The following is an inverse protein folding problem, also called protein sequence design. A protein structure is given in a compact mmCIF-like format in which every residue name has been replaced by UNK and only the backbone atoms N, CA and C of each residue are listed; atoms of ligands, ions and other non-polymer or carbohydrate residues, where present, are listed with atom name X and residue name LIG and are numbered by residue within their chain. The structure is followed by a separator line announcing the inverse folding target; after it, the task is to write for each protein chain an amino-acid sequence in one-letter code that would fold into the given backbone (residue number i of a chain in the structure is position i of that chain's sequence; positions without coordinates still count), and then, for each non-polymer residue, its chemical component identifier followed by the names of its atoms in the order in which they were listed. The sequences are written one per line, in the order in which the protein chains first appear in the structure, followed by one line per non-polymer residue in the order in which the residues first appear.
data_IF_202561809272
#
_entry.id   IF_202561809272
#
_cell.length_a   1.000
_cell.length_b   1.000
_cell.length_c   1.000
_cell.angle_alpha   90.00
_cell.angle_beta   90.00
_cell.angle_gamma   90.00
#
_symmetry.space_group_name_H-M   'P 1'
#
loop_
_entity.id
_entity.type
_entity.pdbx_description
1 polymer ?
#
# COMPACT_ATOMS: atom_id res chain seq x y z
N UNK A 1 2.41 16.96 16.26
CA UNK A 1 1.97 16.81 17.39
C UNK A 1 3.62 16.38 18.10
N UNK A 2 3.95 17.08 19.45
CA UNK A 2 5.43 16.94 20.30
C UNK A 2 4.48 16.80 21.50
N UNK A 3 5.53 15.33 22.48
CA UNK A 3 5.28 14.74 23.46
C UNK A 3 6.65 15.63 24.40
N UNK A 4 6.07 16.31 25.31
CA UNK A 4 7.32 16.86 26.20
C UNK A 4 6.63 16.62 27.65
N UNK A 5 7.57 16.80 28.64
CA UNK A 5 7.36 16.76 30.06
C UNK A 5 7.44 18.57 30.53
N UNK A 6 7.78 19.48 30.01
CA UNK A 6 8.45 20.37 30.30
C UNK A 6 8.18 21.91 28.84
N UNK A 7 7.93 22.89 29.97
CA UNK A 7 7.99 23.79 28.81
C UNK A 7 9.24 24.63 27.90
N UNK A 8 10.61 24.06 28.53
CA UNK A 8 11.35 24.39 28.02
C UNK A 8 12.17 23.46 26.34
N UNK A 9 11.46 22.47 26.44
CA UNK A 9 11.32 21.01 25.70
C UNK A 9 10.83 21.42 24.57
N UNK A 10 9.27 21.78 24.53
CA UNK A 10 8.37 22.18 23.56
C UNK A 10 8.97 23.16 23.16
N UNK A 11 9.61 24.14 23.90
CA UNK A 11 9.38 25.53 23.18
C UNK A 11 11.19 25.36 21.84
N UNK A 12 12.29 24.61 22.87
CA UNK A 12 13.22 24.03 21.75
C UNK A 12 13.12 23.40 20.56
N UNK A 13 11.95 22.30 20.40
CA UNK A 13 11.56 21.45 19.42
C UNK A 13 10.12 22.58 18.58
N UNK A 14 9.65 22.98 18.87
CA UNK A 14 9.03 24.53 18.36
C UNK A 14 9.63 25.37 17.26
N UNK A 15 10.89 25.80 18.03
CA UNK A 15 12.10 26.55 17.20
C UNK A 15 12.79 25.52 16.00
N UNK A 16 13.25 24.48 16.46
CA UNK A 16 13.53 23.56 15.43
C UNK A 16 12.54 23.78 14.08
N UNK A 17 11.39 23.17 14.32
CA UNK A 17 10.26 22.83 13.41
C UNK A 17 9.73 23.81 12.89
N UNK A 18 10.13 25.55 13.37
CA UNK A 18 10.00 26.33 12.05
C UNK A 18 10.57 26.69 10.95
N UNK A 19 11.63 26.23 10.82
CA UNK A 19 12.62 26.14 9.77
C UNK A 19 12.93 25.25 8.82
N UNK A 20 11.57 24.30 8.83
CA UNK A 20 11.32 22.98 8.14
C UNK A 20 10.12 23.44 7.89
N UNK A 21 8.89 23.98 7.96
CA UNK A 21 7.81 24.29 7.35
C UNK A 21 7.73 25.53 6.98
N UNK A 22 7.14 25.74 5.52
CA UNK A 22 6.31 26.58 4.44
C UNK A 22 5.21 27.62 5.46
N UNK A 23 4.34 26.20 5.92
CA UNK A 23 3.36 27.07 6.43
C UNK A 23 3.18 26.86 8.22
N UNK A 24 2.51 27.14 9.31
CA UNK A 24 2.47 26.83 10.33
C UNK A 24 1.42 25.93 10.82
N UNK A 25 2.17 24.00 10.67
CA UNK A 25 0.79 23.65 11.26
C UNK A 25 0.30 23.36 12.71
N UNK A 26 -0.88 23.01 12.45
CA UNK A 26 -1.80 22.94 13.91
C UNK A 26 -0.90 21.89 14.64
N UNK A 27 -0.46 22.53 15.82
CA UNK A 27 0.23 21.70 16.84
C UNK A 27 -0.72 21.60 17.93
N UNK A 28 -0.53 20.63 18.12
CA UNK A 28 -0.97 19.90 20.12
C UNK A 28 0.29 19.22 20.55
N UNK A 29 0.37 19.66 21.59
CA UNK A 29 1.38 19.27 22.68
C UNK A 29 0.72 18.31 23.83
N UNK A 30 1.48 17.43 23.85
CA UNK A 30 0.93 16.20 24.56
C UNK A 30 2.22 15.51 25.72
N UNK A 31 1.50 14.64 26.74
CA UNK A 31 2.51 13.87 27.26
C UNK A 31 3.47 13.07 26.40
N UNK A 32 4.39 12.78 26.89
CA UNK A 32 5.36 11.58 26.62
C UNK A 32 4.46 10.33 26.08
N UNK A 33 3.58 9.83 27.16
CA UNK A 33 2.69 8.68 27.03
C UNK A 33 1.04 9.13 25.35
N UNK A 34 1.15 9.96 25.63
CA UNK A 34 0.11 10.47 24.89
C UNK A 34 0.88 10.57 23.54
N UNK A 35 1.83 11.29 23.24
CA UNK A 35 2.35 11.24 22.05
C UNK A 35 2.28 9.88 21.23
N UNK A 36 3.28 9.25 21.78
CA UNK A 36 3.37 7.50 21.61
C UNK A 36 2.00 6.86 21.40
N UNK A 37 1.25 6.92 22.18
CA UNK A 37 -0.48 6.31 22.31
C UNK A 37 -0.50 7.26 20.38
N UNK A 38 -0.31 8.15 20.53
CA UNK A 38 -1.18 9.08 19.35
C UNK A 38 -0.66 8.58 18.65
N UNK A 39 0.81 8.51 18.14
CA UNK A 39 1.80 8.10 16.96
C UNK A 39 0.70 6.72 16.44
N UNK A 40 1.40 5.94 17.07
CA UNK A 40 0.71 4.39 16.91
C UNK A 40 -0.52 4.45 16.20
N UNK A 41 -1.17 4.82 17.27
CA UNK A 41 -2.78 5.04 16.54
C UNK A 41 -3.47 5.41 15.27
N UNK A 42 -2.66 5.83 15.00
CA UNK A 42 -2.49 7.01 13.84
C UNK A 42 -2.37 5.97 13.00
N UNK A 43 -1.57 5.08 12.69
CA UNK A 43 -1.21 3.97 11.61
C UNK A 43 -2.43 3.28 11.65
N UNK A 44 -2.73 2.31 12.73
CA UNK A 44 -3.36 1.62 13.35
C UNK A 44 -4.94 1.45 12.72
N UNK A 45 -5.48 3.17 12.92
CA UNK A 45 -6.51 3.64 12.12
C UNK A 45 -6.42 3.64 10.69
N UNK A 46 -5.19 4.21 10.29
CA UNK A 46 -5.14 4.36 8.63
C UNK A 46 -5.08 3.19 8.39
N UNK A 47 -4.66 1.85 8.82
CA UNK A 47 -4.55 0.83 8.56
C UNK A 47 -6.24 0.27 8.49
N UNK A 48 -7.30 0.35 9.31
CA UNK A 48 -8.67 0.25 9.23
C UNK A 48 -9.30 0.40 7.98
N UNK A 49 -9.16 2.18 7.60
CA UNK A 49 -9.48 2.39 6.60
C UNK A 49 -8.92 1.69 5.34
N UNK A 50 -7.89 1.81 5.15
CA UNK A 50 -7.39 0.75 3.68
C UNK A 50 -8.12 -0.77 3.87
N UNK A 51 -8.45 -1.36 4.94
CA UNK A 51 -8.94 -2.98 4.98
C UNK A 51 -10.62 -2.76 4.73
N UNK A 52 -11.07 -1.44 5.06
CA UNK A 52 -12.48 -1.73 5.02
C UNK A 52 -12.49 -1.22 3.71
N UNK A 53 -11.62 -0.36 2.85
CA UNK A 53 -12.00 -0.27 1.54
C UNK A 53 -11.54 -1.33 0.27
N UNK A 54 -11.20 -2.00 0.86
CA UNK A 54 -9.85 -3.32 0.22
C UNK A 54 -11.36 -4.10 0.43
N UNK A 55 -12.11 -4.61 1.47
CA UNK A 55 -12.85 -4.98 1.97
C UNK A 55 -14.08 -4.41 1.08
N UNK A 56 -14.43 -3.51 0.91
CA UNK A 56 -15.54 -3.15 -0.54
C UNK A 56 -15.10 -3.50 -1.59
N UNK A 57 -13.68 -3.41 -1.95
CA UNK A 57 -13.22 -3.61 -3.56
C UNK A 57 -13.58 -4.75 -4.02
N UNK A 58 -13.20 -6.05 -2.29
CA UNK A 58 -13.68 -7.29 -2.91
C UNK A 58 -14.86 -7.84 -3.18
N UNK A 59 -15.93 -6.93 -2.16
CA UNK A 59 -16.81 -6.91 -2.35
C UNK A 59 -17.75 -6.99 -3.57
N UNK A 60 -17.30 -5.96 -4.13
CA UNK A 60 -17.77 -4.91 -6.20
C UNK A 60 -17.08 -6.02 -6.69
N UNK A 61 -16.00 -6.97 -6.82
CA UNK A 61 -15.30 -7.70 -7.82
C UNK A 61 -16.43 -8.50 -8.45
N UNK A 62 -16.55 -8.59 -9.56
CA UNK A 62 -17.52 -9.18 -10.51
C UNK A 62 -18.80 -8.51 -10.76
N UNK A 63 -19.25 -7.46 -10.03
CA UNK A 63 -20.37 -7.06 -9.99
C UNK A 63 -21.08 -5.78 -11.33
N UNK A 64 -21.43 -6.49 -11.90
CA UNK A 64 -22.32 -5.50 -12.84
C UNK A 64 -22.70 -4.16 -13.10
N UNK A 65 -21.94 -3.26 -13.58
CA UNK A 65 -22.05 -1.50 -13.84
C UNK A 65 -21.77 -1.10 -12.21
N UNK A 66 -20.81 -1.76 -11.46
CA UNK A 66 -20.41 -1.54 -10.12
C UNK A 66 -18.88 -0.91 -10.27
N UNK A 67 -18.60 0.31 -10.16
CA UNK A 67 -17.27 1.07 -9.80
C UNK A 67 -16.92 1.27 -8.85
N UNK A 68 -16.33 0.49 -8.03
CA UNK A 68 -16.12 0.74 -6.59
C UNK A 68 -14.95 1.83 -6.38
N UNK A 69 -14.29 2.90 -7.12
CA UNK A 69 -13.51 4.21 -7.59
C UNK A 69 -14.85 4.79 -7.12
N UNK A 70 -15.74 4.83 -7.88
CA UNK A 70 -16.86 5.90 -7.81
C UNK A 70 -17.68 5.76 -6.43
N UNK A 71 -17.85 4.58 -5.68
CA UNK A 71 -18.32 4.49 -4.87
C UNK A 71 -17.18 4.89 -3.33
N UNK A 72 -16.08 4.53 -3.49
CA UNK A 72 -15.29 4.97 -2.53
C UNK A 72 -14.94 6.62 -2.45
N UNK A 73 -15.11 6.95 -3.71
CA UNK A 73 -14.85 8.59 -3.95
C UNK A 73 -16.29 9.51 -3.35
N UNK A 74 -17.02 9.07 -4.21
CA UNK A 74 -18.32 9.23 -2.86
C UNK A 74 -18.20 9.85 -1.54
N UNK A 75 -18.31 8.27 -1.16
CA UNK A 75 -17.97 8.09 -0.02
C UNK A 75 -17.24 9.10 0.62
N UNK A 76 -15.67 9.81 0.24
CA UNK A 76 -14.57 10.41 0.68
C UNK A 76 -14.90 11.72 0.66
N UNK A 77 -15.52 12.17 0.37
CA UNK A 77 -16.50 13.26 -0.20
C UNK A 77 -17.12 14.06 1.67
N UNK A 78 -17.31 12.81 1.95
CA UNK A 78 -17.51 13.36 3.60
C UNK A 78 -16.60 13.79 4.40
N UNK A 79 -16.60 14.56 5.27
CA UNK A 79 -15.52 15.49 5.98
C UNK A 79 -15.16 14.54 7.18
N UNK A 80 -16.36 13.81 7.54
CA UNK A 80 -15.92 12.34 8.82
C UNK A 80 -15.39 11.26 8.25
N UNK A 81 -15.05 11.38 6.69
CA UNK A 81 -14.47 9.80 6.53
C UNK A 81 -13.44 10.34 5.77
N UNK A 82 -12.70 11.48 4.96
CA UNK A 82 -11.96 11.83 3.86
C UNK A 82 -11.48 10.78 3.17
N UNK A 83 -10.90 11.57 1.81
CA UNK A 83 -10.34 10.76 0.83
C UNK A 83 -9.47 10.19 0.95
N UNK A 84 -8.20 10.78 2.34
CA UNK A 84 -7.30 10.00 2.29
C UNK A 84 -6.94 8.65 2.60
N UNK A 85 -6.20 7.61 1.98
CA UNK A 85 -6.52 6.37 2.46
C UNK A 85 -7.82 5.63 2.31
N UNK A 86 -8.29 6.53 1.30
CA UNK A 86 -9.70 5.92 1.05
C UNK A 86 -10.02 5.31 -0.29
N UNK A 87 -9.24 4.66 -1.03
CA UNK A 87 -9.00 4.00 -2.35
C UNK A 87 -8.99 2.71 -2.15
N UNK A 88 -9.60 2.03 -3.39
CA UNK A 88 -9.39 0.03 -3.38
C UNK A 88 -7.69 0.26 -4.22
N UNK A 89 -7.26 -0.64 -3.53
CA UNK A 89 -5.87 -0.88 -4.44
C UNK A 89 -5.00 -2.14 -4.04
N UNK A 90 -3.98 -2.29 -3.92
CA UNK A 90 -3.14 -3.01 -3.62
C UNK A 90 -3.18 -3.65 -2.08
N UNK A 91 -2.80 -4.85 -1.22
CA UNK A 91 -2.32 -4.98 0.09
C UNK A 91 -1.58 -4.14 0.75
N UNK A 92 -1.74 -3.63 1.72
CA UNK A 92 -1.17 -2.49 2.51
C UNK A 92 0.13 -3.17 2.80
N UNK A 93 1.55 -2.38 3.20
CA UNK A 93 2.58 -3.34 3.49
C UNK A 93 3.43 -1.82 3.76
N UNK A 94 4.96 -1.90 3.40
CA UNK A 94 6.04 -1.34 4.13
C UNK A 94 6.35 -1.26 5.28
N UNK A 95 7.18 -0.70 5.55
CA UNK A 95 7.85 -0.87 7.13
C UNK A 95 7.11 -0.23 8.15
N UNK A 96 5.94 0.56 8.01
CA UNK A 96 5.44 1.70 9.23
C UNK A 96 4.42 0.84 9.46
N UNK A 97 3.26 0.63 8.80
CA UNK A 97 1.91 -0.08 9.01
C UNK A 97 1.63 -1.58 9.59
N UNK A 98 2.53 -2.82 8.86
CA UNK A 98 2.45 -3.93 9.60
C UNK A 98 3.24 -3.78 11.02
N UNK A 99 4.45 -3.07 10.61
CA UNK A 99 5.23 -2.64 12.50
C UNK A 99 4.52 -2.34 13.54
N UNK A 100 3.54 -1.00 13.06
CA UNK A 100 2.99 -0.34 13.91
C UNK A 100 1.47 -0.95 14.53
N UNK A 101 0.94 -1.64 13.66
CA UNK A 101 0.06 -2.25 13.92
C UNK A 101 0.10 -3.64 15.01
N UNK A 102 1.32 -4.05 14.61
CA UNK A 102 1.60 -5.22 15.54
C UNK A 102 2.10 -4.56 16.87
N UNK A 103 2.75 -3.43 16.62
CA UNK A 103 2.74 -2.70 18.25
C UNK A 103 1.09 -2.44 19.18
N UNK A 104 1.22 -2.16 18.15
CA UNK A 104 -0.87 -1.68 18.96
C UNK A 104 -1.60 -2.72 18.97
N UNK A 105 -1.19 -3.86 18.58
CA UNK A 105 -2.00 -5.18 19.22
C UNK A 105 -1.20 -5.75 20.74
N UNK A 106 0.24 -5.58 20.25
CA UNK A 106 0.76 -5.89 21.64
C UNK A 106 0.83 -4.97 22.96
N UNK A 107 0.36 -3.54 22.49
CA UNK A 107 -0.06 -2.81 23.71
C UNK A 107 -1.60 -2.92 24.33
N UNK A 108 -2.52 -3.31 23.09
CA UNK A 108 -3.65 -3.57 23.40
C UNK A 108 -3.95 -4.85 24.70
N UNK A 109 -2.96 -6.26 24.13
CA UNK A 109 -2.92 -7.04 24.95
C UNK A 109 -2.45 -6.82 26.18
N UNK A 110 -1.23 -6.17 26.63
CA UNK A 110 -0.72 -5.84 27.65
C UNK A 110 -1.82 -5.06 28.53
N UNK A 111 -2.73 -4.53 27.95
CA UNK A 111 -4.18 -3.99 28.79
C UNK A 111 -5.75 -5.09 28.45
N UNK A 112 -4.97 -6.31 28.37
CA UNK A 112 -5.86 -6.99 28.35
C UNK A 112 -7.34 -7.07 27.46
N UNK A 113 -6.56 -6.12 26.31
CA UNK A 113 -8.05 -5.55 25.26
C UNK A 113 -7.28 -6.33 23.76
N UNK A 114 -8.39 -6.62 23.28
CA UNK A 114 -8.16 -7.48 21.84
C UNK A 114 -8.33 -6.49 20.58
N UNK A 115 -7.64 -6.47 19.92
CA UNK A 115 -7.52 -5.29 19.08
C UNK A 115 -8.44 -6.14 18.00
N UNK A 116 -9.36 -6.21 17.84
CA UNK A 116 -10.00 -7.49 16.65
C UNK A 116 -10.38 -6.79 15.34
N UNK A 117 -10.20 -5.43 15.48
CA UNK A 117 -10.09 -4.65 14.30
C UNK A 117 -8.46 -4.52 13.45
N UNK A 118 -7.62 -4.56 13.85
CA UNK A 118 -6.53 -5.17 13.42
C UNK A 118 -6.19 -5.94 13.08
N UNK A 119 -7.49 -6.85 13.32
CA UNK A 119 -6.74 -8.59 13.01
C UNK A 119 -8.00 -8.76 12.28
N UNK A 120 -8.69 -7.82 12.18
CA UNK A 120 -9.72 -8.19 10.57
C UNK A 120 -8.85 -7.71 9.33
N UNK A 121 -8.29 -6.40 9.44
CA UNK A 121 -7.42 -5.64 8.72
C UNK A 121 -6.15 -6.43 8.56
N UNK A 122 -5.51 -7.44 9.03
CA UNK A 122 -4.73 -8.44 8.12
C UNK A 122 -5.39 -9.29 7.85
N UNK A 123 -6.53 -9.79 7.73
CA UNK A 123 -7.06 -10.93 7.39
C UNK A 123 -7.79 -10.36 5.90
N UNK A 124 -8.31 -8.85 5.81
CA UNK A 124 -8.61 -8.84 4.79
C UNK A 124 -7.25 -8.44 3.47
N UNK A 125 -6.13 -7.76 3.70
CA UNK A 125 -5.28 -7.46 3.36
C UNK A 125 -4.74 -8.95 3.22
N UNK A 126 -4.61 -10.07 3.79
CA UNK A 126 -4.17 -11.34 3.48
C UNK A 126 -4.29 -11.92 2.31
N UNK A 127 -6.29 -11.87 2.39
CA UNK A 127 -7.32 -12.37 1.39
C UNK A 127 -7.72 -11.50 -0.18
N UNK A 128 -7.20 -10.13 0.18
CA UNK A 128 -6.56 -9.45 -1.03
C UNK A 128 -5.36 -9.72 -1.96
N UNK A 129 -4.40 -10.39 -0.96
CA UNK A 129 -2.96 -10.37 -1.56
C UNK A 129 -3.46 -11.94 -2.27
N UNK A 130 -3.70 -13.17 -1.50
CA UNK A 130 -4.43 -14.15 -2.32
C UNK A 130 -4.68 -14.47 -3.28
N UNK A 131 -6.47 -13.34 -3.26
CA UNK A 131 -6.77 -13.30 -4.60
C UNK A 131 -6.10 -12.58 -5.50
N UNK A 132 -5.46 -12.13 -5.64
CA UNK A 132 -4.20 -11.37 -6.62
C UNK A 132 -3.28 -12.61 -6.89
N UNK A 133 -2.69 -12.97 -6.14
CA UNK A 133 -1.91 -14.19 -6.12
C UNK A 133 -2.30 -15.41 -7.27
N UNK A 134 -3.59 -15.59 -6.98
CA UNK A 134 -4.61 -17.09 -7.50
C UNK A 134 -4.34 -16.72 -8.90
N UNK A 135 -5.04 -15.18 -9.25
CA UNK A 135 -5.12 -14.66 -10.31
C UNK A 135 -3.87 -14.42 -11.56
N UNK A 136 -2.89 -14.61 -10.86
CA UNK A 136 -1.53 -14.54 -11.29
C UNK A 136 -1.40 -16.29 -11.98
N UNK A 137 -1.18 -16.95 -11.05
CA UNK A 137 -0.73 -18.22 -11.01
C UNK A 137 -1.69 -19.25 -12.49
N UNK A 138 -3.03 -18.56 -12.66
CA UNK A 138 -3.35 -18.97 -13.95
C UNK A 138 -2.63 -18.75 -15.32
N UNK A 139 -1.41 -18.57 -15.25
CA UNK A 139 -0.73 -17.48 -16.52
C UNK A 139 0.80 -18.28 -16.14
N UNK A 140 1.01 -18.44 -17.31
CA UNK A 140 2.39 -18.98 -17.89
C UNK A 140 3.65 -17.90 -17.27
N UNK A 141 3.68 -16.38 -18.07
CA UNK A 141 4.10 -14.99 -17.88
C UNK A 141 3.24 -14.01 -17.46
N UNK A 142 4.09 -13.31 -15.97
CA UNK A 142 2.91 -12.66 -15.17
C UNK A 142 4.14 -10.86 -15.66
N UNK A 143 3.33 -9.90 -15.70
CA UNK A 143 3.81 -8.92 -15.53
C UNK A 143 3.93 -8.26 -14.81
N UNK A 144 5.09 -7.48 -13.63
CA UNK A 144 4.67 -7.02 -12.30
C UNK A 144 5.42 -5.05 -12.35
N UNK A 145 3.94 -4.40 -12.52
CA UNK A 145 4.17 -3.18 -12.77
C UNK A 145 4.30 -2.48 -11.47
N UNK A 146 5.82 -1.68 -10.98
CA UNK A 146 5.39 -1.55 -9.55
C UNK A 146 6.03 -2.57 -8.31
N UNK A 147 7.22 -2.70 -8.06
CA UNK A 147 8.07 -3.85 -7.47
C UNK A 147 8.57 -2.76 -6.01
N UNK A 148 8.50 -1.47 -5.98
CA UNK A 148 8.56 -1.25 -4.69
C UNK A 148 7.08 -0.64 -3.85
N UNK A 149 7.14 -0.80 -2.68
CA UNK A 149 6.03 -0.37 -1.52
C UNK A 149 5.03 0.77 -1.86
N UNK A 150 5.53 2.15 -2.37
CA UNK A 150 4.92 2.91 -3.12
C UNK A 150 5.57 3.66 -4.37
N UNK A 151 4.79 4.26 -5.12
CA UNK A 151 5.61 5.53 -6.26
C UNK A 151 6.09 6.17 -5.19
N UNK A 152 7.86 6.77 -6.27
CA UNK A 152 8.61 7.54 -5.85
C UNK A 152 9.16 7.04 -4.66
N UNK A 153 9.61 5.90 -4.58
CA UNK A 153 10.26 5.37 -3.67
C UNK A 153 11.12 4.07 -3.83
N UNK A 154 12.88 3.40 -4.17
CA UNK A 154 13.06 2.20 -4.35
C UNK A 154 12.99 1.29 -3.33
N UNK A 155 12.15 1.55 -2.05
CA UNK A 155 11.65 0.95 -0.94
C UNK A 155 11.06 -0.74 -1.26
N UNK A 156 11.48 -1.49 -1.52
CA UNK A 156 10.79 -2.79 -1.45
C UNK A 156 10.39 -3.70 0.24
N UNK A 157 11.31 -3.19 0.92
CA UNK A 157 11.17 -4.26 2.14
C UNK A 157 9.54 -4.25 2.67
N UNK A 158 8.82 -5.05 2.66
CA UNK A 158 7.69 -5.46 3.15
C UNK A 158 6.50 -4.83 2.14
N UNK A 159 6.96 -5.01 0.68
CA UNK A 159 5.75 -4.43 -0.81
C UNK A 159 5.62 -6.08 -0.93
N UNK A 160 3.97 -5.49 -1.36
CA UNK A 160 3.10 -6.65 -1.91
C UNK A 160 3.71 -7.23 -3.01
N UNK A 161 4.16 -6.75 -4.03
CA UNK A 161 4.80 -6.88 -5.28
C UNK A 161 6.36 -7.67 -5.04
N UNK A 162 6.96 -7.38 -3.92
CA UNK A 162 8.10 -7.90 -3.87
C UNK A 162 7.73 -9.54 -3.03
N UNK A 163 6.85 -9.52 -2.17
CA UNK A 163 6.39 -11.18 -2.32
C UNK A 163 5.71 -11.55 -3.27
N UNK A 164 5.10 -11.22 -3.86
CA UNK A 164 4.20 -12.08 -5.40
C UNK A 164 5.25 -12.15 -6.15
N UNK A 165 6.54 -11.36 -6.40
CA UNK A 165 7.17 -11.47 -7.33
C UNK A 165 7.97 -13.48 -6.77
N UNK A 166 8.34 -13.27 -5.69
CA UNK A 166 8.80 -14.33 -4.62
C UNK A 166 7.74 -15.39 -5.06
N UNK A 167 6.22 -15.68 -4.29
CA UNK A 167 5.67 -16.26 -4.63
C UNK A 167 5.52 -16.84 -5.99
N UNK A 168 5.28 -16.04 -7.00
CA UNK A 168 5.43 -16.53 -8.48
C UNK A 168 6.55 -17.96 -9.21
N UNK A 169 7.90 -16.96 -8.51
CA UNK A 169 9.15 -17.31 -8.96
C UNK A 169 9.29 -18.84 -8.26
N UNK A 170 8.76 -19.43 -6.93
CA UNK A 170 8.13 -20.59 -6.31
C UNK A 170 7.45 -21.59 -6.73
N UNK A 171 6.53 -21.10 -8.02
CA UNK A 171 5.66 -21.33 -8.71
C UNK A 171 6.09 -21.82 -9.97
N UNK A 172 7.25 -21.17 -10.65
CA UNK A 172 7.83 -21.84 -11.56
C UNK A 172 7.10 -21.00 -12.88
N UNK A 173 6.87 -19.91 -12.47
CA UNK A 173 6.32 -18.59 -13.53
C UNK A 173 7.31 -17.67 -13.39
N UNK A 174 6.96 -17.05 -14.98
CA UNK A 174 8.34 -16.22 -15.56
C UNK A 174 7.70 -14.96 -14.78
N UNK A 175 8.46 -14.28 -14.40
CA UNK A 175 7.79 -12.68 -14.33
C UNK A 175 8.62 -11.62 -14.87
N UNK A 176 8.11 -11.19 -15.26
CA UNK A 176 8.47 -9.69 -15.88
C UNK A 176 8.23 -8.55 -15.37
N UNK A 177 9.53 -7.70 -14.84
CA UNK A 177 9.02 -6.86 -14.13
C UNK A 177 9.66 -5.33 -14.42
N UNK A 178 9.17 -4.20 -13.92
CA UNK A 178 8.95 -3.16 -14.23
C UNK A 178 8.95 -2.27 -13.30
N UNK A 179 10.09 -1.60 -12.65
CA UNK A 179 9.94 -0.40 -11.93
C UNK A 179 10.66 0.86 -12.24
N UNK A 180 10.22 1.95 -11.94
CA UNK A 180 11.13 3.63 -12.15
C UNK A 180 12.46 3.16 -11.96
N UNK A 181 12.69 3.11 -10.38
CA UNK A 181 13.91 2.98 -9.76
C UNK A 181 14.62 1.48 -10.29
N UNK A 182 16.40 1.53 -10.51
CA UNK A 182 17.28 0.61 -10.72
C UNK A 182 17.40 -0.12 -9.15
N UNK A 183 16.82 0.52 -7.84
CA UNK A 183 18.06 0.08 -7.31
C UNK A 183 16.45 -0.86 -6.13
N UNK A 184 14.99 -0.54 -6.92
CA UNK A 184 14.14 -1.50 -6.44
C UNK A 184 14.38 -2.70 -6.85
N UNK A 185 15.13 -3.14 -7.83
CA UNK A 185 15.88 -4.33 -8.11
C UNK A 185 16.69 -5.01 -7.30
N UNK A 186 17.86 -3.97 -7.41
CA UNK A 186 18.97 -4.64 -6.80
C UNK A 186 18.54 -4.94 -4.98
N UNK A 187 17.56 -4.30 -4.62
CA UNK A 187 16.69 -4.72 -3.34
C UNK A 187 15.66 -5.72 -2.80
N UNK A 188 16.04 -6.80 -4.20
CA UNK A 188 14.70 -7.82 -3.91
C UNK A 188 15.48 -9.29 -3.37
N UNK A 189 16.75 -9.01 -3.01
CA UNK A 189 17.51 -10.56 -2.15
C UNK A 189 17.45 -11.49 -2.64
N UNK A 190 18.25 -10.99 -3.48
CA UNK A 190 18.37 -12.54 -4.66
C UNK A 190 17.51 -13.10 -5.32
N UNK A 191 16.48 -12.22 -5.56
CA UNK A 191 15.46 -12.37 -6.56
C UNK A 191 15.60 -11.71 -8.03
N UNK A 192 16.74 -11.20 -7.92
CA UNK A 192 16.69 -10.23 -9.13
C UNK A 192 17.03 -10.82 -10.15
N UNK A 193 18.08 -11.84 -10.13
CA UNK A 193 18.72 -12.88 -11.40
C UNK A 193 17.68 -13.80 -12.13
N UNK A 194 16.46 -13.80 -11.38
CA UNK A 194 15.12 -15.08 -11.03
C UNK A 194 14.03 -14.34 -11.98
N UNK A 195 14.14 -12.99 -12.08
CA UNK A 195 13.12 -11.90 -13.08
C UNK A 195 13.67 -11.57 -13.88
N UNK A 196 12.80 -11.09 -15.12
CA UNK A 196 13.27 -10.40 -16.56
C UNK A 196 12.78 -9.10 -16.23
N UNK A 197 13.40 -8.05 -15.69
CA UNK A 197 13.38 -6.89 -16.05
C UNK A 197 13.21 -6.07 -17.39
N UNK A 198 12.24 -5.25 -17.29
CA UNK A 198 11.77 -4.89 -19.10
C UNK A 198 12.00 -2.80 -18.38
N UNK A 199 12.11 -2.54 -19.34
CA UNK A 199 12.92 -1.00 -19.48
C UNK A 199 12.03 0.17 -19.84
N UNK A 200 10.08 -0.45 -19.87
CA UNK A 200 9.34 0.41 -19.61
C UNK A 200 8.32 -0.62 -18.94
N UNK A 201 7.38 -0.23 -18.51
CA UNK A 201 6.27 -0.85 -18.60
C UNK A 201 5.41 -1.29 -19.77
N UNK A 202 5.38 -0.73 -20.71
CA UNK A 202 4.71 -1.57 -21.83
C UNK A 202 5.45 -2.65 -22.60
N UNK A 203 7.01 -2.42 -22.29
CA UNK A 203 7.66 -3.66 -22.79
C UNK A 203 7.20 -4.89 -21.44
N UNK A 204 7.19 -4.31 -20.52
CA UNK A 204 6.23 -5.75 -19.67
C UNK A 204 5.24 -6.34 -19.71
N UNK A 205 4.50 -5.31 -20.28
CA UNK A 205 2.78 -5.29 -20.60
C UNK A 205 2.95 -6.40 -21.96
N UNK A 206 3.76 -6.17 -22.87
CA UNK A 206 4.17 -7.09 -24.23
C UNK A 206 4.51 -8.45 -23.98
N UNK A 207 5.40 -8.32 -23.04
CA UNK A 207 6.13 -9.56 -22.86
C UNK A 207 5.46 -10.56 -21.85
N UNK A 208 4.16 -10.51 -21.36
CA UNK A 208 3.28 -11.17 -20.09
C UNK A 208 2.09 -11.51 -20.81
N UNK A 209 1.71 -12.50 -19.86
CA UNK A 209 0.32 -12.96 -20.58
C UNK A 209 -0.91 -12.55 -19.57
N UNK A 210 -0.92 -12.16 -18.17
CA UNK A 210 -1.01 -11.16 -17.31
C UNK A 210 -0.29 -10.35 -16.75
N UNK A 211 -0.74 -9.51 -16.30
CA UNK A 211 -0.57 -8.36 -15.48
C UNK A 211 -1.15 -7.72 -14.00
N UNK A 212 -0.35 -7.43 -13.02
CA UNK A 212 -0.52 -7.02 -12.21
C UNK A 212 -0.24 -5.35 -11.91
N UNK A 213 -0.64 -4.40 -11.96
CA UNK A 213 -0.83 -3.10 -11.78
C UNK A 213 -0.49 -2.70 -10.47
N UNK A 214 0.73 -2.73 -9.43
CA UNK A 214 0.80 -2.91 -8.03
C UNK A 214 0.86 -1.33 -7.52
N UNK A 215 0.95 -0.08 -8.17
CA UNK A 215 1.22 1.08 -8.08
C UNK A 215 0.32 2.44 -8.29
N UNK A 216 -0.31 2.96 -7.64
CA UNK A 216 -1.35 4.13 -8.42
C UNK A 216 -0.54 5.67 -9.39
N UNK A 217 -0.18 4.81 -10.05
CA UNK A 217 0.29 5.95 -10.90
C UNK A 217 -0.44 6.05 -12.29
N UNK A 218 -0.42 7.42 -12.76
CA UNK A 218 -1.31 7.21 -13.43
C UNK A 218 -0.53 7.73 -14.96
N UNK A 219 0.74 7.32 -15.06
CA UNK A 219 1.38 7.12 -16.01
C UNK A 219 1.70 6.10 -16.96
N UNK A 220 0.81 4.90 -16.02
CA UNK A 220 0.55 3.84 -16.47
C UNK A 220 -0.85 3.87 -17.35
N UNK A 221 -1.76 4.68 -16.92
CA UNK A 221 -3.07 4.99 -17.65
C UNK A 221 -2.67 4.32 -19.47
N UNK A 222 -2.02 5.14 -19.72
CA UNK A 222 -1.60 5.00 -21.17
C UNK A 222 -1.37 3.55 -21.90
N UNK A 223 -0.61 2.71 -20.82
CA UNK A 223 -0.53 1.14 -21.52
C UNK A 223 -1.71 0.46 -22.23
N UNK A 224 -0.98 -0.14 -23.32
CA UNK A 224 -1.81 -0.92 -24.52
C UNK A 224 -1.86 -2.32 -23.91
N UNK A 225 -3.34 -2.68 -22.95
CA UNK A 225 -3.06 -4.09 -22.44
C UNK A 225 -4.41 -4.75 -23.29
N UNK A 226 -4.46 -4.84 -24.76
CA UNK A 226 -5.00 -5.29 -25.23
C UNK A 226 -4.90 -7.07 -25.35
N UNK A 227 -5.85 -8.06 -25.31
CA UNK A 227 -5.60 -9.43 -25.07
C UNK A 227 -4.58 -9.89 -23.69
N UNK A 228 -4.50 -8.92 -23.15
CA UNK A 228 -3.96 -9.02 -21.58
C UNK A 228 -5.01 -9.15 -20.77
N UNK A 229 -4.87 -10.35 -19.46
CA UNK A 229 -5.81 -10.21 -18.24
C UNK A 229 -4.72 -9.35 -17.34
N UNK A 230 -5.69 -8.69 -17.16
CA UNK A 230 -5.29 -7.22 -15.87
C UNK A 230 -5.55 -7.34 -14.93
N UNK A 231 -4.74 -6.87 -13.55
CA UNK A 231 -5.14 -7.28 -12.38
C UNK A 231 -4.66 -5.45 -11.99
N UNK A 232 -5.38 -4.76 -11.95
CA UNK A 232 -5.60 -3.31 -11.90
C UNK A 232 -6.55 -2.69 -10.08
N UNK A 233 -6.16 -3.02 -9.60
CA UNK A 233 -6.94 -2.83 -8.20
C UNK A 233 -7.24 -1.30 -7.72
N UNK A 234 -6.24 -0.71 -8.91
CA UNK A 234 -6.01 1.12 -8.58
C UNK A 234 -6.56 1.96 -9.18
N UNK A 235 -7.69 1.22 -10.69
CA UNK A 235 -8.57 1.28 -11.46
C UNK A 235 -7.62 2.97 -12.38
N UNK A 236 -6.04 2.35 -12.59
CA UNK A 236 -5.50 3.39 -13.10
C UNK A 236 -5.56 3.44 -14.65
N UNK A 237 -5.79 2.08 -15.26
CA UNK A 237 -6.39 2.11 -17.10
C UNK A 237 -8.05 2.23 -16.99
N UNK A 238 -8.40 2.17 -16.06
CA UNK A 238 -9.88 2.30 -16.43
C UNK A 238 -10.00 4.07 -16.83
N UNK A 239 -9.17 5.01 -17.33
CA UNK A 239 -9.37 6.80 -17.57
C UNK A 239 -10.13 7.14 -17.15
N UNK A 240 -9.96 7.88 -15.63
CA UNK A 240 -10.83 8.74 -15.30
C UNK A 240 -11.05 9.66 -15.86
#
# INVERSE_FOLDING_TARGET
MIGANNQRDINMVQEIWKDFHDNEPPLKILSLEEAEVAKVSLNAFVVNKIAFVNFLGQLCDGMDNVNVHNITDAIGLDKRISPYFFKFGTPYGGTCFPRDSAAFIRFASNRKRDAKNLKFADEVNADLYQSILDKCVAYDKVGIIGISFKPNSPVVIGSPSSKLIQDLIEKNITVFAYDEFDESFSNLNGLEDKIIKCKTPQECVDKSDAIAIMHPDNKFSSLNTSDKFVIDNWGVLDGN
#
